data_IF_018948133698
#
_entry.id   IF_018948133698
#
_cell.length_a   1.000
_cell.length_b   1.000
_cell.length_c   1.000
_cell.angle_alpha   90.00
_cell.angle_beta   90.00
_cell.angle_gamma   90.00
#
_symmetry.space_group_name_H-M   'P 1'
#
loop_
_entity.id
_entity.type
_entity.pdbx_description
1 polymer ?
#
# COMPACT_ATOMS: atom_id res chain seq x y z
N UNK A 1 19.28 -19.55 42.09
CA UNK A 1 18.14 -20.21 41.73
C UNK A 1 17.40 -20.69 40.66
N UNK A 2 17.71 -21.38 40.20
CA UNK A 2 16.89 -21.92 38.51
C UNK A 2 15.55 -22.86 39.22
N UNK A 3 14.00 -22.59 38.56
CA UNK A 3 13.41 -23.25 38.50
C UNK A 3 12.38 -22.92 36.88
N UNK A 4 13.01 -23.87 36.07
CA UNK A 4 11.96 -24.52 35.05
C UNK A 4 10.75 -25.15 34.99
N UNK A 5 9.99 -25.25 34.57
CA UNK A 5 8.81 -26.25 34.16
C UNK A 5 8.30 -26.01 33.37
N UNK A 6 8.67 -27.46 32.62
CA UNK A 6 7.77 -27.39 31.09
C UNK A 6 6.15 -28.13 31.61
N UNK A 7 5.11 -27.63 30.73
CA UNK A 7 4.38 -28.66 30.56
C UNK A 7 4.05 -29.14 29.00
N UNK A 8 4.23 -30.53 29.61
CA UNK A 8 3.43 -31.21 28.28
C UNK A 8 2.13 -31.45 27.92
N UNK A 9 2.05 -32.05 26.87
CA UNK A 9 0.18 -31.93 26.34
C UNK A 9 0.44 -33.57 26.31
N UNK A 10 0.11 -34.39 26.20
CA UNK A 10 -0.61 -35.39 25.44
C UNK A 10 -1.87 -35.94 25.43
N UNK A 11 -2.14 -36.66 23.90
CA UNK A 11 -3.73 -36.75 23.67
C UNK A 11 -4.39 -37.80 24.31
N UNK A 12 -5.63 -37.87 24.43
CA UNK A 12 -6.53 -39.24 24.00
C UNK A 12 -7.92 -39.08 23.93
N UNK A 13 -8.13 -39.87 22.77
CA UNK A 13 -9.94 -39.73 22.13
C UNK A 13 -10.82 -40.88 22.57
N UNK A 14 -12.03 -40.35 22.04
CA UNK A 14 -13.15 -41.38 21.29
C UNK A 14 -14.04 -41.34 22.67
N UNK A 15 -15.28 -40.69 21.98
CA UNK A 15 -16.70 -41.35 21.61
C UNK A 15 -17.75 -42.17 23.09
N UNK A 16 -18.62 -41.25 23.42
CA UNK A 16 -20.16 -41.76 23.37
C UNK A 16 -21.04 -40.90 23.52
N UNK A 17 -22.21 -41.33 22.87
CA UNK A 17 -23.63 -40.36 23.72
C UNK A 17 -24.99 -41.14 23.60
N UNK A 18 -26.04 -40.96 23.86
CA UNK A 18 -26.46 -39.61 24.80
C UNK A 18 -26.97 -40.50 25.80
N UNK A 19 -28.17 -39.93 26.80
CA UNK A 19 -29.30 -38.49 26.66
C UNK A 19 -29.58 -38.07 27.57
N UNK A 20 -30.38 -36.85 27.52
CA UNK A 20 -31.49 -36.98 28.07
C UNK A 20 -31.26 -36.15 30.02
N UNK A 21 -30.70 -34.81 29.98
CA UNK A 21 -30.94 -34.10 31.46
C UNK A 21 -30.98 -32.52 32.01
N UNK A 22 -32.20 -32.44 32.10
CA UNK A 22 -32.71 -31.23 32.42
C UNK A 22 -32.47 -30.28 33.53
N UNK A 23 -31.69 -29.16 33.77
CA UNK A 23 -30.92 -28.74 34.80
C UNK A 23 -31.06 -27.06 35.25
N UNK A 24 -31.28 -26.78 35.39
CA UNK A 24 -31.86 -25.33 35.62
C UNK A 24 -30.65 -24.97 36.61
N UNK A 25 -29.55 -24.10 36.77
CA UNK A 25 -28.93 -23.16 37.39
C UNK A 25 -29.07 -21.39 37.35
N UNK A 26 -29.89 -21.06 38.31
CA UNK A 26 -29.68 -19.36 37.69
C UNK A 26 -28.44 -19.29 38.58
N UNK A 27 -27.56 -18.43 37.50
CA UNK A 27 -26.32 -17.65 38.44
C UNK A 27 -26.38 -16.05 38.52
N UNK A 28 -26.61 -15.48 39.92
CA UNK A 28 -26.60 -14.52 39.97
C UNK A 28 -25.68 -13.59 39.67
N UNK A 29 -25.39 -12.56 38.75
CA UNK A 29 -24.55 -11.60 38.73
C UNK A 29 -24.46 -10.47 39.81
N UNK A 30 -22.97 -10.33 40.06
CA UNK A 30 -22.54 -9.05 41.29
C UNK A 30 -22.55 -7.97 40.25
N UNK A 31 -22.79 -6.43 40.21
CA UNK A 31 -22.16 -5.64 39.75
C UNK A 31 -21.73 -5.02 40.84
N UNK A 32 -20.24 -4.98 40.73
CA UNK A 32 -19.23 -3.74 41.88
C UNK A 32 -19.59 -2.40 41.14
N UNK A 33 -20.17 -1.47 41.65
CA UNK A 33 -19.85 -0.40 41.69
C UNK A 33 -18.44 0.59 41.42
N UNK A 34 -17.71 1.21 40.84
CA UNK A 34 -16.69 2.04 41.21
C UNK A 34 -17.15 3.63 41.17
N UNK A 35 -17.16 4.15 42.65
CA UNK A 35 -17.47 5.15 42.64
C UNK A 35 -15.84 6.39 42.99
N UNK A 36 -15.54 7.45 41.85
CA UNK A 36 -14.57 8.41 42.02
C UNK A 36 -14.73 9.17 43.45
N UNK A 37 -13.28 9.26 44.40
CA UNK A 37 -13.21 10.18 45.31
C UNK A 37 -13.16 12.22 44.56
N UNK A 38 -13.70 12.64 45.91
CA UNK A 38 -13.70 13.79 45.45
C UNK A 38 -12.41 14.84 46.52
N UNK A 39 -11.74 15.22 45.67
CA UNK A 39 -11.06 16.21 47.01
C UNK A 39 -11.04 17.23 46.80
N UNK A 40 -11.10 17.99 48.32
CA UNK A 40 -11.46 19.01 48.63
C UNK A 40 -10.37 20.35 48.72
N UNK A 41 -11.27 21.76 48.13
CA UNK A 41 -10.29 22.55 48.47
C UNK A 41 -10.45 23.74 49.94
N UNK A 42 -9.58 23.90 50.63
CA UNK A 42 -9.18 24.46 51.63
C UNK A 42 -7.97 24.64 52.36
N UNK A 43 -7.41 25.05 51.79
CA UNK A 43 -6.10 25.72 53.08
C UNK A 43 -5.08 26.57 52.19
N UNK A 44 -4.70 28.36 52.04
CA UNK A 44 -3.46 28.68 51.93
C UNK A 44 -3.99 30.10 52.49
N UNK A 45 -3.65 30.70 53.22
CA UNK A 45 -4.03 32.13 53.49
C UNK A 45 -2.85 32.94 54.36
N UNK A 46 -2.39 33.98 53.74
CA UNK A 46 -1.24 35.25 54.09
C UNK A 46 -0.32 35.30 53.88
N UNK A 47 0.20 36.49 53.40
CA UNK A 47 0.78 37.65 53.74
C UNK A 47 0.93 38.71 53.37
N UNK A 48 0.44 39.72 53.64
CA UNK A 48 0.55 41.40 52.69
C UNK A 48 0.65 42.33 53.82
N UNK A 49 1.54 43.45 54.67
CA UNK A 49 1.26 43.81 55.55
C UNK A 49 0.80 45.46 54.39
N UNK A 50 -0.17 46.64 54.76
CA UNK A 50 0.10 47.62 53.98
C UNK A 50 1.24 48.83 54.77
N UNK A 51 1.04 49.70 53.93
CA UNK A 51 1.96 51.07 54.55
C UNK A 51 2.95 51.52 53.18
N UNK A 52 2.76 52.95 53.40
CA UNK A 52 1.71 53.98 53.64
C UNK A 52 1.99 55.35 52.81
N UNK A 53 0.72 56.08 52.48
CA UNK A 53 0.56 57.31 51.30
C UNK A 53 2.18 58.23 51.21
N UNK A 54 2.24 59.04 50.07
CA UNK A 54 2.55 59.89 50.33
C UNK A 54 1.43 60.71 48.73
N UNK A 55 1.65 61.98 48.87
CA UNK A 55 0.36 62.56 47.51
C UNK A 55 1.55 62.76 46.49
N UNK A 56 0.60 62.83 45.54
CA UNK A 56 0.50 63.73 44.63
C UNK A 56 -0.69 64.25 43.43
N UNK A 57 -0.72 65.51 43.22
CA UNK A 57 -2.22 66.07 43.46
C UNK A 57 -3.05 66.44 41.69
N UNK A 58 -3.89 66.77 42.06
CA UNK A 58 -5.60 66.53 40.68
C UNK A 58 -4.67 66.49 39.86
N UNK A 59 -5.13 66.01 38.76
CA UNK A 59 -5.48 66.41 36.97
C UNK A 59 -6.23 66.16 36.52
N UNK A 60 -7.25 66.14 35.64
CA UNK A 60 -8.73 65.87 35.41
C UNK A 60 -8.66 64.86 34.25
N UNK A 61 -9.69 64.13 34.76
CA UNK A 61 -9.88 62.76 33.89
C UNK A 61 -10.08 62.98 32.79
N UNK A 62 -9.42 62.39 31.47
CA UNK A 62 -9.63 62.41 30.38
C UNK A 62 -9.89 60.54 30.05
N UNK A 63 -10.52 59.85 30.02
CA UNK A 63 -11.36 58.53 29.93
C UNK A 63 -10.82 58.36 28.35
N UNK A 64 -10.13 58.04 27.52
CA UNK A 64 -9.34 57.48 25.98
C UNK A 64 -9.66 56.17 26.67
N UNK A 65 -11.33 55.39 26.45
CA UNK A 65 -11.58 53.92 26.01
C UNK A 65 -11.07 53.58 24.47
N UNK A 66 -10.09 53.04 24.85
CA UNK A 66 -9.47 52.61 23.58
C UNK A 66 -10.47 51.55 23.51
N UNK A 67 -11.04 51.41 22.80
CA UNK A 67 -12.00 50.15 21.84
C UNK A 67 -11.02 49.55 21.94
N UNK A 68 -10.46 48.24 22.39
CA UNK A 68 -10.09 46.90 21.98
C UNK A 68 -11.31 46.46 20.92
N UNK A 69 -10.86 46.28 19.75
CA UNK A 69 -11.96 46.17 18.77
C UNK A 69 -11.98 44.26 18.89
N UNK A 70 -13.17 44.18 18.85
CA UNK A 70 -13.55 43.03 19.42
C UNK A 70 -12.68 41.55 18.24
N UNK A 71 -11.62 41.27 19.00
CA UNK A 71 -10.41 40.18 17.88
C UNK A 71 -11.41 39.14 17.79
N UNK A 72 -11.69 39.08 16.34
CA UNK A 72 -13.01 38.97 15.32
C UNK A 72 -12.29 37.02 15.50
N UNK A 73 -13.02 36.41 16.04
CA UNK A 73 -13.12 34.86 16.36
C UNK A 73 -13.76 34.66 15.28
N UNK A 74 -13.37 34.29 14.21
CA UNK A 74 -13.51 33.58 13.05
C UNK A 74 -14.36 31.92 13.80
N UNK A 75 -15.68 32.32 14.39
CA UNK A 75 -16.23 31.08 14.44
C UNK A 75 -16.09 30.10 13.47
N UNK A 76 -15.13 28.41 13.47
CA UNK A 76 -15.33 27.95 12.62
C UNK A 76 -16.19 27.21 12.24
N UNK A 77 -16.88 27.94 11.57
CA UNK A 77 -18.54 27.56 10.26
C UNK A 77 -18.62 25.87 10.67
N UNK A 78 -19.27 25.72 11.89
CA UNK A 78 -19.42 23.99 11.79
C UNK A 78 -20.80 23.66 10.22
N UNK A 79 -19.58 23.02 9.28
CA UNK A 79 -20.43 22.69 7.86
C UNK A 79 -20.61 21.26 8.20
N UNK A 80 -21.45 20.81 7.23
CA UNK A 80 -21.99 19.10 6.87
C UNK A 80 -20.72 18.63 6.16
N UNK A 81 -20.38 17.36 6.61
CA UNK A 81 -19.47 16.72 5.04
C UNK A 81 -20.51 16.50 3.50
N UNK A 82 -19.40 16.48 3.00
CA UNK A 82 -20.00 16.03 1.67
C UNK A 82 -20.30 14.74 1.34
N UNK A 83 -20.78 14.22 0.63
CA UNK A 83 -20.61 12.15 0.08
C UNK A 83 -20.91 12.39 -1.31
N UNK A 84 -19.65 11.39 -1.69
CA UNK A 84 -20.17 10.42 -2.95
C UNK A 84 -20.31 8.38 -3.16
N UNK A 85 -20.70 8.49 -4.25
CA UNK A 85 -20.47 6.80 -4.30
C UNK A 85 -19.19 6.70 -4.24
N UNK A 86 -18.73 5.56 -3.55
CA UNK A 86 -17.39 4.59 -3.54
C UNK A 86 -17.89 3.54 -3.23
N UNK A 87 -16.85 2.66 -3.63
CA UNK A 87 -16.62 1.03 -3.33
C UNK A 87 -15.26 1.01 -2.32
N UNK A 88 -14.93 0.22 -1.73
CA UNK A 88 -13.57 0.18 -0.80
C UNK A 88 -13.57 -1.48 -1.53
N UNK A 89 -12.37 -1.44 -1.96
CA UNK A 89 -11.92 -3.17 -2.34
C UNK A 89 -10.91 -3.57 -1.97
N UNK A 90 -10.35 -4.75 -1.54
CA UNK A 90 -9.33 -5.36 -1.65
C UNK A 90 -8.38 -5.85 -3.06
N UNK A 91 -7.16 -5.59 -3.78
CA UNK A 91 -6.89 -6.21 -4.41
C UNK A 91 -5.45 -6.64 -4.25
N UNK A 92 -5.30 -8.24 -4.62
CA UNK A 92 -4.32 -8.41 -4.08
C UNK A 92 -3.81 -8.03 -2.87
N UNK A 93 -2.79 -7.97 -2.23
CA UNK A 93 -2.16 -7.39 -0.59
C UNK A 93 -2.25 -6.34 -0.71
N UNK A 94 -3.00 -5.64 -1.08
CA UNK A 94 -3.33 -4.18 -0.83
C UNK A 94 -4.82 -3.86 -0.38
N UNK A 95 -5.34 -2.30 -0.35
CA UNK A 95 -6.78 -1.81 -0.09
C UNK A 95 -6.90 -0.74 -0.67
N UNK A 96 -7.64 0.05 -0.95
CA UNK A 96 -8.01 1.40 -2.19
C UNK A 96 -9.60 1.56 -1.98
N UNK A 97 -9.57 2.87 -1.87
CA UNK A 97 -10.85 3.28 -2.47
C UNK A 97 -11.20 3.51 -3.97
N UNK A 98 -11.96 2.74 -4.48
CA UNK A 98 -12.84 3.15 -6.32
C UNK A 98 -13.75 3.84 -5.85
N UNK A 99 -13.65 4.73 -6.64
CA UNK A 99 -14.60 5.81 -7.72
C UNK A 99 -14.77 5.28 -9.14
N UNK A 100 -16.01 5.73 -9.58
CA UNK A 100 -16.35 5.58 -10.81
C UNK A 100 -15.76 7.15 -11.44
N UNK A 101 -15.35 7.53 -12.26
CA UNK A 101 -14.73 9.04 -12.94
C UNK A 101 -16.35 10.03 -12.80
N UNK A 102 -17.15 9.53 -13.56
CA UNK A 102 -18.95 9.89 -13.48
C UNK A 102 -19.01 10.23 -12.14
N UNK A 103 -18.98 10.07 -11.21
CA UNK A 103 -19.14 10.23 -9.72
C UNK A 103 -18.10 11.40 -9.13
N UNK A 104 -17.31 11.65 -9.60
CA UNK A 104 -16.13 12.69 -9.03
C UNK A 104 -16.25 14.21 -10.35
N UNK A 105 -15.58 14.67 -9.50
CA UNK A 105 -15.84 16.73 -10.13
C UNK A 105 -15.18 16.40 -11.42
N UNK A 106 -15.46 16.91 -12.64
CA UNK A 106 -15.24 17.14 -13.98
C UNK A 106 -14.03 17.33 -13.95
N UNK A 107 -13.57 18.39 -13.53
CA UNK A 107 -12.35 18.75 -13.37
C UNK A 107 -11.22 18.10 -12.16
N UNK A 108 -10.41 17.10 -12.67
CA UNK A 108 -8.94 16.35 -12.15
C UNK A 108 -8.49 17.54 -10.82
N UNK A 109 -8.28 18.37 -11.46
CA UNK A 109 -7.45 19.73 -10.14
C UNK A 109 -8.61 19.65 -8.87
N UNK A 110 -9.36 19.51 -8.58
CA UNK A 110 -10.55 19.50 -7.82
C UNK A 110 -10.51 17.71 -7.00
N UNK A 111 -10.20 16.89 -7.82
CA UNK A 111 -9.87 15.45 -6.70
C UNK A 111 -9.27 15.13 -5.25
N UNK A 112 -8.08 16.26 -5.99
CA UNK A 112 -7.25 16.08 -4.30
C UNK A 112 -7.41 16.29 -3.51
N UNK A 113 -8.14 17.27 -2.89
CA UNK A 113 -8.61 17.63 -1.37
C UNK A 113 -9.83 16.58 -1.17
N UNK A 114 -10.34 15.78 -2.20
CA UNK A 114 -11.68 15.01 -1.82
C UNK A 114 -10.68 13.78 -1.21
N UNK A 115 -9.73 13.42 -2.23
CA UNK A 115 -8.94 11.92 -1.66
C UNK A 115 -8.03 12.30 -0.98
N UNK A 116 -7.28 13.31 -0.41
CA UNK A 116 -7.07 13.60 0.94
C UNK A 116 -7.98 13.51 2.01
N UNK A 117 -9.07 14.00 2.41
CA UNK A 117 -10.22 13.96 3.24
C UNK A 117 -10.55 12.62 3.54
N UNK A 118 -10.64 12.11 2.56
CA UNK A 118 -11.17 10.49 1.96
C UNK A 118 -10.18 9.70 3.14
N UNK A 119 -8.92 9.56 2.68
CA UNK A 119 -8.14 8.83 3.27
C UNK A 119 -7.84 9.28 4.71
N UNK A 120 -7.77 10.61 5.20
CA UNK A 120 -7.22 10.98 6.52
C UNK A 120 -5.77 11.49 6.27
N UNK A 121 -5.59 12.08 5.09
CA UNK A 121 -3.72 12.99 5.18
C UNK A 121 -4.26 14.33 4.92
N UNK A 122 -3.28 14.50 5.15
CA UNK A 122 -2.24 14.56 5.73
C UNK A 122 -1.93 14.13 7.82
N UNK A 123 -1.70 12.82 7.79
CA UNK A 123 -2.32 12.74 9.61
C UNK A 123 -0.68 12.56 9.88
N UNK A 124 0.01 13.56 10.92
CA UNK A 124 1.55 13.44 11.27
C UNK A 124 1.83 12.27 12.23
N UNK A 125 0.32 11.51 13.30
CA UNK A 125 0.88 10.40 13.63
C UNK A 125 0.78 9.45 13.05
N UNK A 126 0.06 9.40 11.57
CA UNK A 126 0.62 8.14 10.39
C UNK A 126 0.02 7.26 10.45
N UNK A 127 -1.42 7.09 11.38
CA UNK A 127 -2.55 6.02 11.57
C UNK A 127 -3.66 6.44 10.99
N UNK A 128 -3.88 7.62 10.39
CA UNK A 128 -5.08 7.81 9.05
C UNK A 128 -6.48 7.42 9.79
N UNK A 129 -6.90 7.87 11.28
CA UNK A 129 -7.64 7.58 11.74
C UNK A 129 -9.21 8.36 11.30
N UNK A 130 -9.27 9.38 10.89
CA UNK A 130 -9.97 10.32 10.53
C UNK A 130 -10.50 10.01 9.02
N UNK A 131 -10.32 9.06 8.47
CA UNK A 131 -10.76 8.55 7.06
C UNK A 131 -10.38 7.12 6.70
N UNK A 132 -10.77 6.38 5.39
CA UNK A 132 -10.35 5.03 5.32
C UNK A 132 -8.93 4.29 5.23
N UNK A 133 -8.01 5.62 5.19
CA UNK A 133 -6.85 5.37 5.29
C UNK A 133 -6.26 3.85 6.07
N UNK A 134 -4.79 3.82 6.44
CA UNK A 134 -4.43 2.43 7.34
C UNK A 134 -3.20 2.74 7.55
N UNK A 135 -2.63 3.47 7.33
CA UNK A 135 -1.11 3.98 8.15
C UNK A 135 -0.27 3.43 7.46
N UNK A 136 -0.32 2.59 6.08
CA UNK A 136 0.31 1.93 5.51
C UNK A 136 0.39 2.41 4.00
N UNK A 137 1.56 2.54 3.17
CA UNK A 137 1.55 2.60 1.28
C UNK A 137 0.69 1.24 0.86
N UNK A 138 0.53 0.39 1.28
CA UNK A 138 -0.88 -0.50 1.07
C UNK A 138 -1.66 -0.09 1.05
N UNK A 139 -2.35 0.88 1.95
CA UNK A 139 -3.90 0.99 2.31
C UNK A 139 -4.02 2.39 2.52
N UNK A 140 -3.04 3.37 1.68
CA UNK A 140 -3.25 4.70 1.26
C UNK A 140 -3.47 4.85 0.08
N UNK A 141 -4.73 4.43 -0.82
CA UNK A 141 -4.81 4.14 -2.16
C UNK A 141 -6.18 4.77 -1.99
N UNK A 142 -6.19 5.41 -3.89
CA UNK A 142 -7.60 5.43 -4.54
C UNK A 142 -7.40 5.07 -5.55
N UNK A 143 -8.17 4.08 -6.15
CA UNK A 143 -8.61 3.73 -7.69
C UNK A 143 -9.42 4.97 -8.63
N UNK A 144 -9.53 5.35 -9.72
CA UNK A 144 -10.42 5.75 -10.13
C UNK A 144 -10.97 5.03 -11.54
N UNK A 145 -12.07 4.55 -12.16
CA UNK A 145 -12.45 3.69 -13.31
C UNK A 145 -13.29 4.26 -14.24
N UNK A 146 -13.34 4.31 -15.10
CA UNK A 146 -14.00 5.27 -16.18
C UNK A 146 -14.17 4.64 -17.66
N UNK A 147 -14.78 4.88 -18.42
CA UNK A 147 -14.98 4.81 -19.50
C UNK A 147 -13.87 4.68 -20.20
N UNK A 148 -13.78 3.93 -20.88
CA UNK A 148 -12.28 3.72 -21.72
C UNK A 148 -12.16 5.19 -22.82
N UNK A 149 -10.70 5.26 -23.02
CA UNK A 149 -10.38 6.87 -23.89
C UNK A 149 -9.60 5.96 -24.78
N UNK A 150 -9.40 5.00 -24.69
CA UNK A 150 -8.38 4.14 -25.54
C UNK A 150 -8.86 2.99 -26.67
N UNK A 151 -8.69 2.76 -27.83
CA UNK A 151 -9.21 2.12 -28.44
C UNK A 151 -9.03 0.61 -28.82
N UNK A 152 -7.98 -0.09 -27.43
CA UNK A 152 -7.70 -1.31 -27.27
C UNK A 152 -8.39 -1.55 -25.97
N UNK A 153 -8.94 -0.96 -25.54
CA UNK A 153 -9.31 -1.00 -23.85
C UNK A 153 -10.79 -0.69 -23.51
N UNK A 154 -11.64 -1.45 -22.41
CA UNK A 154 -12.74 -1.53 -22.12
C UNK A 154 -13.18 -0.49 -21.43
N UNK A 155 -12.10 -0.16 -20.41
CA UNK A 155 -11.88 0.75 -19.15
C UNK A 155 -10.70 1.90 -19.16
N UNK A 156 -10.96 2.92 -18.74
CA UNK A 156 -9.91 3.47 -18.16
C UNK A 156 -9.90 3.49 -16.72
N UNK A 157 -8.25 3.17 -16.08
CA UNK A 157 -7.97 3.27 -14.85
C UNK A 157 -7.11 4.56 -14.32
N UNK A 158 -7.23 4.94 -13.71
CA UNK A 158 -6.09 5.91 -12.50
C UNK A 158 -6.01 5.30 -11.20
N UNK A 159 -4.58 4.86 -10.91
CA UNK A 159 -3.96 4.77 -9.73
C UNK A 159 -3.44 6.22 -9.08
N UNK A 160 -4.19 6.59 -7.75
CA UNK A 160 -3.77 7.74 -6.81
C UNK A 160 -2.74 7.30 -5.65
N UNK A 161 -1.85 7.25 -5.45
CA UNK A 161 -1.05 7.08 -3.78
C UNK A 161 -1.05 8.36 -2.94
N UNK A 162 -1.67 8.46 -2.00
CA UNK A 162 -1.87 9.26 -1.14
C UNK A 162 -0.61 9.18 0.19
N UNK A 163 -0.19 10.39 0.13
CA UNK A 163 0.92 10.43 1.37
C UNK A 163 0.37 10.50 2.59
N UNK A 164 1.10 9.90 3.51
CA UNK A 164 0.54 9.52 4.94
C UNK A 164 0.27 10.62 6.14
N UNK A 165 2.16 11.22 5.98
CA UNK A 165 2.36 12.52 6.84
C UNK A 165 2.18 13.44 6.19
N UNK A 166 2.09 13.49 5.06
CA UNK A 166 2.27 15.42 4.39
C UNK A 166 0.95 14.88 2.82
N UNK A 167 1.19 16.24 2.06
CA UNK A 167 0.27 16.45 1.35
C UNK A 167 -0.06 15.62 0.07
N UNK A 168 0.70 15.17 -0.33
CA UNK A 168 1.16 14.14 -2.12
C UNK A 168 0.38 13.94 -2.02
N UNK A 169 0.00 13.76 -3.20
CA UNK A 169 -1.30 13.12 -4.18
C UNK A 169 -0.58 12.48 -5.56
N UNK A 170 -0.36 11.34 -5.54
CA UNK A 170 0.80 10.86 -6.30
C UNK A 170 0.08 10.21 -7.70
N UNK A 171 0.53 10.70 -8.58
CA UNK A 171 -0.25 10.15 -10.32
C UNK A 171 0.69 9.43 -11.37
N UNK A 172 2.01 9.41 -10.55
CA UNK A 172 3.19 9.31 -11.41
C UNK A 172 3.81 7.45 -11.88
N UNK A 173 2.50 6.38 -11.17
CA UNK A 173 2.61 5.47 -11.23
C UNK A 173 1.56 4.21 -11.32
N UNK A 174 2.18 2.99 -11.56
CA UNK A 174 0.78 2.41 -11.38
C UNK A 174 0.34 1.32 -10.14
N UNK A 175 -0.30 0.95 -9.45
CA UNK A 175 -0.43 -0.07 -8.25
C UNK A 175 -0.91 -1.32 -9.11
N UNK A 176 0.21 -2.17 -9.32
CA UNK A 176 -0.47 -3.70 -9.90
C UNK A 176 -1.48 -4.70 -9.17
N UNK A 177 -0.88 -4.41 -8.00
CA UNK A 177 -1.74 -5.06 -6.63
C UNK A 177 -3.28 -4.91 -6.97
N UNK A 178 -3.61 -3.41 -7.45
CA UNK A 178 -5.10 -2.78 -7.09
C UNK A 178 -5.70 -2.98 -8.87
N UNK A 179 -4.80 -2.92 -9.37
CA UNK A 179 -4.67 -3.72 -11.11
C UNK A 179 -5.84 -4.89 -11.03
N UNK A 180 -6.29 -5.94 -10.12
CA UNK A 180 -6.77 -6.89 -9.53
C UNK A 180 -8.19 -6.67 -9.14
N UNK A 181 -8.09 -5.55 -8.91
CA UNK A 181 -9.68 -5.21 -8.08
C UNK A 181 -10.37 -4.62 -9.58
N UNK A 182 -9.50 -3.87 -10.67
CA UNK A 182 -10.20 -2.88 -11.29
C UNK A 182 -11.55 -3.81 -12.40
N UNK A 183 -10.74 -4.73 -12.93
CA UNK A 183 -11.95 -5.83 -13.81
C UNK A 183 -13.33 -5.90 -12.75
N UNK A 184 -12.71 -6.46 -11.59
CA UNK A 184 -13.89 -6.68 -10.81
C UNK A 184 -15.20 -5.67 -10.26
N UNK A 185 -14.47 -4.37 -10.07
CA UNK A 185 -14.83 -3.42 -9.96
C UNK A 185 -15.61 -2.71 -11.14
N UNK A 186 -15.17 -2.80 -12.15
CA UNK A 186 -15.77 -2.08 -13.70
C UNK A 186 -17.39 -3.33 -14.22
N UNK A 187 -17.07 -4.14 -13.48
CA UNK A 187 -18.46 -5.57 -14.03
C UNK A 187 -19.24 -4.77 -12.75
N UNK A 188 -18.64 -5.01 -11.14
CA UNK A 188 -19.90 -4.68 -10.24
C UNK A 188 -20.41 -3.23 -10.50
N UNK A 189 -19.45 -2.63 -10.49
CA UNK A 189 -20.29 -0.98 -10.42
C UNK A 189 -20.64 -0.41 -12.18
N UNK A 190 -20.62 -2.01 -13.32
CA UNK A 190 -21.43 -1.66 -14.62
C UNK A 190 -20.93 0.02 -15.39
N UNK A 191 -19.42 0.06 -14.81
CA UNK A 191 -18.68 0.37 -15.98
C UNK A 191 -18.33 -0.13 -16.90
N UNK A 192 -18.54 -1.72 -16.94
CA UNK A 192 -18.18 -2.66 -18.46
C UNK A 192 -19.33 -3.79 -18.05
N UNK A 193 -20.75 -2.52 -19.19
CA UNK A 193 -21.62 -4.03 -18.75
C UNK A 193 -21.36 -5.82 -19.61
N UNK A 194 -21.89 -6.52 -19.00
CA UNK A 194 -22.06 -7.86 -19.09
C UNK A 194 -23.05 -8.04 -20.16
N UNK A 195 -22.86 -9.30 -20.64
CA UNK A 195 -23.36 -9.51 -21.60
C UNK A 195 -24.93 -10.60 -21.27
N UNK A 196 -26.08 -10.62 -21.49
CA UNK A 196 -27.58 -11.47 -21.08
C UNK A 196 -27.92 -12.63 -21.85
N UNK A 197 -27.90 -13.56 -21.22
CA UNK A 197 -27.15 -14.26 -20.34
C UNK A 197 -25.87 -13.72 -19.48
N UNK A 198 -25.27 -13.38 -18.35
CA UNK A 198 -24.01 -13.43 -18.03
C UNK A 198 -23.27 -14.60 -18.36
N UNK A 199 -22.56 -14.28 -18.76
CA UNK A 199 -21.02 -15.49 -18.90
C UNK A 199 -20.31 -15.73 -17.55
N UNK A 200 -20.12 -17.04 -17.32
CA UNK A 200 -19.12 -17.15 -16.12
C UNK A 200 -18.30 -17.19 -15.88
N UNK A 201 -17.58 -16.06 -16.75
CA UNK A 201 -16.24 -15.53 -16.12
C UNK A 201 -16.32 -14.06 -17.68
N UNK A 202 -15.11 -13.30 -16.69
CA UNK A 202 -15.25 -11.78 -17.57
C UNK A 202 -13.68 -11.67 -18.39
N UNK A 203 -13.29 -10.87 -19.08
CA UNK A 203 -12.08 -10.60 -19.66
C UNK A 203 -12.55 -9.10 -19.34
N UNK A 204 -11.98 -8.23 -18.70
CA UNK A 204 -11.87 -6.66 -19.24
C UNK A 204 -10.39 -6.07 -19.28
N UNK A 205 -10.34 -5.08 -20.66
CA UNK A 205 -9.09 -4.61 -21.30
C UNK A 205 -9.05 -3.46 -20.50
N UNK A 206 -7.77 -3.15 -19.78
CA UNK A 206 -7.97 -1.75 -18.81
C UNK A 206 -6.75 -1.06 -18.96
N UNK A 207 -6.88 0.25 -19.45
CA UNK A 207 -6.05 1.19 -19.88
C UNK A 207 -5.78 1.84 -18.73
N UNK A 208 -4.14 1.88 -18.42
CA UNK A 208 -4.06 1.90 -17.33
C UNK A 208 -3.25 3.84 -17.58
N UNK A 209 -4.18 4.57 -17.17
CA UNK A 209 -3.94 5.97 -17.62
C UNK A 209 -2.62 6.39 -16.57
N UNK A 210 -2.23 5.84 -16.18
CA UNK A 210 -0.78 6.62 -15.51
C UNK A 210 0.52 6.02 -16.21
N UNK A 211 0.31 5.28 -16.77
CA UNK A 211 1.63 4.49 -17.78
C UNK A 211 1.20 4.31 -18.96
N UNK A 212 -0.06 4.75 -19.80
CA UNK A 212 -0.67 4.40 -20.84
C UNK A 212 -0.58 2.55 -21.39
N UNK A 213 -0.36 1.70 -20.84
CA UNK A 213 -0.21 0.55 -20.64
C UNK A 213 -1.65 -0.43 -20.78
N UNK A 214 -1.59 -1.50 -21.23
CA UNK A 214 -2.95 -2.24 -21.63
C UNK A 214 -2.84 -3.23 -20.31
N UNK A 215 -3.61 -3.89 -19.22
CA UNK A 215 -3.69 -4.96 -18.79
C UNK A 215 -4.81 -5.60 -18.91
N UNK A 216 -4.73 -6.48 -19.25
CA UNK A 216 -6.37 -7.78 -19.13
C UNK A 216 -6.42 -7.96 -17.80
N UNK A 217 -7.67 -8.27 -17.48
CA UNK A 217 -8.07 -8.94 -16.65
C UNK A 217 -9.58 -9.68 -16.74
N UNK A 218 -9.04 -11.20 -16.24
CA UNK A 218 -9.57 -12.43 -16.25
C UNK A 218 -10.32 -12.94 -14.75
N UNK A 219 -11.38 -12.64 -14.95
CA UNK A 219 -12.20 -13.42 -13.78
C UNK A 219 -13.38 -14.33 -13.93
N UNK A 220 -13.54 -14.87 -12.61
CA UNK A 220 -14.71 -15.76 -12.78
C UNK A 220 -16.17 -14.53 -12.07
N UNK A 221 -16.89 -15.05 -12.66
CA UNK A 221 -18.75 -14.29 -12.75
C UNK A 221 -20.03 -14.84 -12.22
N UNK A 222 -20.41 -14.49 -11.18
CA UNK A 222 -21.32 -15.64 -10.60
C UNK A 222 -22.61 -14.29 -10.41
N UNK A 223 -24.16 -14.58 -11.20
CA UNK A 223 -25.10 -14.25 -11.00
C UNK A 223 -24.92 -12.31 -11.36
N UNK A 224 -24.22 -12.43 -12.08
CA UNK A 224 -23.59 -11.01 -12.93
C UNK A 224 -22.56 -10.23 -12.16
N UNK A 225 -21.79 -10.50 -10.87
CA UNK A 225 -20.94 -10.26 -10.14
C UNK A 225 -19.57 -10.23 -10.39
N UNK A 226 -18.61 -10.05 -10.04
CA UNK A 226 -16.97 -10.66 -10.07
C UNK A 226 -17.22 -11.55 -8.66
N UNK A 227 -16.68 -13.00 -9.09
CA UNK A 227 -17.03 -14.24 -7.94
C UNK A 227 -15.67 -13.20 -7.09
N UNK A 228 -15.74 -13.11 -5.39
CA UNK A 228 -15.22 -13.02 -5.00
C UNK A 228 -15.02 -14.12 -3.49
N UNK A 229 -15.55 -15.54 -4.04
CA UNK A 229 -14.64 -17.22 -3.32
C UNK A 229 -14.76 -17.86 -4.10
N UNK A 230 -13.60 -18.51 -3.74
CA UNK A 230 -12.76 -19.62 -4.52
C UNK A 230 -11.95 -20.53 -3.48
N UNK A 231 -11.40 -21.69 -4.23
CA UNK A 231 -9.86 -22.22 -3.77
C UNK A 231 -8.71 -21.53 -3.94
N UNK A 232 -8.34 -20.55 -4.44
CA UNK A 232 -6.82 -19.78 -4.39
C UNK A 232 -6.49 -18.96 -3.64
N UNK A 233 -5.29 -19.55 -2.99
CA UNK A 233 -4.60 -18.46 -1.99
C UNK A 233 -3.83 -17.58 -2.51
N UNK A 234 -3.09 -16.76 -1.86
CA UNK A 234 -1.47 -15.90 -2.33
C UNK A 234 -1.27 -15.44 -1.03
N UNK A 235 -0.33 -15.08 -1.12
CA UNK A 235 0.74 -15.10 0.52
C UNK A 235 0.56 -13.27 1.01
N UNK A 236 0.37 -13.13 2.31
CA UNK A 236 -0.21 -11.95 2.59
C UNK A 236 -1.59 -11.75 2.53
N UNK A 237 -2.37 -12.86 2.40
CA UNK A 237 -3.58 -12.49 2.95
C UNK A 237 -4.32 -13.99 3.21
N UNK A 238 -5.32 -13.56 4.30
CA UNK A 238 -5.92 -15.03 4.68
C UNK A 238 -6.70 -15.64 4.43
N UNK A 239 -6.56 -17.24 3.90
CA UNK A 239 -7.72 -17.80 3.40
C UNK A 239 -7.58 -17.69 1.87
N UNK A 240 -8.74 -18.18 1.07
CA UNK A 240 -8.92 -18.56 -0.49
C UNK A 240 -9.69 -17.43 -1.23
N UNK A 241 -9.74 -17.06 -1.96
CA UNK A 241 -11.00 -16.77 -2.98
C UNK A 241 -10.73 -16.54 -4.41
N UNK A 242 -11.36 -16.07 -5.27
CA UNK A 242 -11.55 -16.19 -6.55
C UNK A 242 -9.93 -15.80 -7.11
N UNK A 243 -9.54 -16.76 -7.94
CA UNK A 243 -8.68 -16.35 -8.64
C UNK A 243 -8.66 -15.48 -10.29
N UNK A 244 -8.24 -14.01 -9.87
CA UNK A 244 -8.17 -13.23 -10.90
C UNK A 244 -6.59 -13.04 -11.81
N UNK A 245 -7.05 -13.53 -12.78
CA UNK A 245 -5.52 -13.21 -14.06
C UNK A 245 -5.04 -11.69 -14.50
N UNK A 246 -4.34 -11.25 -14.22
CA UNK A 246 -3.75 -9.72 -15.10
C UNK A 246 -2.56 -10.31 -15.95
N UNK A 247 -2.80 -10.35 -17.28
CA UNK A 247 -1.77 -9.80 -18.32
C UNK A 247 -1.31 -8.69 -18.68
N UNK A 248 -0.23 -7.85 -18.08
CA UNK A 248 0.23 -6.86 -18.38
C UNK A 248 1.29 -6.23 -19.65
N UNK A 249 0.61 -6.00 -20.73
CA UNK A 249 0.98 -6.17 -21.94
C UNK A 249 1.73 -4.86 -22.22
N UNK A 250 3.38 -5.13 -23.11
CA UNK A 250 3.97 -4.76 -23.43
C UNK A 250 4.34 -4.00 -22.28
N UNK A 251 4.93 -4.16 -21.06
CA UNK A 251 5.00 -3.72 -20.05
C UNK A 251 6.32 -2.78 -19.90
N UNK A 252 7.11 -3.19 -20.58
CA UNK A 252 8.45 -1.84 -20.76
C UNK A 252 8.04 -0.78 -21.29
N UNK A 253 9.43 0.29 -20.21
CA UNK A 253 9.09 1.78 -21.07
C UNK A 253 7.39 2.32 -20.63
N UNK A 254 7.10 2.04 -19.42
CA UNK A 254 5.95 2.57 -18.73
C UNK A 254 5.87 3.95 -18.13
N UNK A 255 6.92 4.28 -18.08
CA UNK A 255 7.35 6.16 -17.65
C UNK A 255 8.31 6.49 -18.41
N UNK A 256 9.19 6.16 -18.79
CA UNK A 256 10.56 6.35 -19.67
C UNK A 256 11.10 5.81 -20.82
N UNK A 257 9.52 5.29 -21.48
CA UNK A 257 9.35 4.87 -22.69
C UNK A 257 10.73 4.05 -23.63
N UNK A 258 11.22 3.49 -21.94
CA UNK A 258 12.97 2.33 -22.44
C UNK A 258 12.87 1.42 -21.59
N UNK A 259 13.22 0.14 -21.66
CA UNK A 259 13.40 -1.11 -20.63
C UNK A 259 14.43 -0.70 -19.83
N UNK A 260 15.69 -0.03 -20.24
CA UNK A 260 17.08 0.13 -19.45
C UNK A 260 17.01 1.90 -19.69
N UNK A 261 16.25 2.72 -19.00
CA UNK A 261 16.09 4.00 -19.23
C UNK A 261 17.66 5.15 -19.32
N UNK A 262 18.95 4.04 -18.60
CA UNK A 262 20.14 5.04 -18.01
C UNK A 262 21.10 4.23 -19.30
N UNK A 263 20.61 3.26 -19.94
CA UNK A 263 20.99 2.85 -21.22
C UNK A 263 22.21 1.66 -20.73
N UNK A 264 22.14 1.46 -19.56
CA UNK A 264 23.04 0.28 -18.95
C UNK A 264 22.47 -0.86 -18.06
N UNK A 265 22.80 -2.19 -18.56
CA UNK A 265 22.44 -3.10 -17.50
C UNK A 265 22.61 -2.97 -16.28
N UNK A 266 23.81 -2.28 -15.66
CA UNK A 266 24.63 -1.52 -13.94
C UNK A 266 25.05 -0.44 -14.26
N UNK A 267 24.41 0.24 -13.51
CA UNK A 267 24.91 1.47 -12.90
C UNK A 267 25.44 1.44 -11.30
N UNK A 268 26.18 2.81 -10.93
CA UNK A 268 26.82 2.78 -9.81
C UNK A 268 26.69 4.18 -9.19
N UNK A 269 25.62 3.87 -7.99
CA UNK A 269 25.57 4.88 -7.13
C UNK A 269 25.40 4.80 -5.87
N UNK A 270 26.16 5.91 -4.72
CA UNK A 270 26.73 5.71 -3.47
C UNK A 270 27.77 4.38 -3.32
N UNK A 271 28.66 4.05 -4.43
CA UNK A 271 29.50 2.71 -4.53
C UNK A 271 28.36 1.41 -4.77
N UNK A 272 27.30 1.56 -4.86
CA UNK A 272 26.56 0.49 -4.67
C UNK A 272 26.27 0.01 -6.82
N UNK A 273 26.33 -1.25 -6.67
CA UNK A 273 25.85 -1.67 -8.18
C UNK A 273 24.48 -1.41 -8.22
N UNK A 274 23.37 -0.55 -9.31
CA UNK A 274 22.24 -0.65 -9.27
C UNK A 274 21.57 -0.85 -11.11
N UNK A 275 20.49 -1.87 -11.06
CA UNK A 275 20.24 -2.46 -12.49
C UNK A 275 18.89 -1.30 -11.94
N UNK A 276 18.78 0.19 -13.49
CA UNK A 276 17.82 0.78 -13.72
C UNK A 276 17.03 0.08 -14.57
N UNK A 277 15.76 -0.46 -14.52
CA UNK A 277 14.84 -0.99 -15.45
C UNK A 277 13.35 -0.23 -15.33
N UNK A 278 12.48 -0.53 -16.07
CA UNK A 278 11.22 0.45 -16.23
C UNK A 278 10.46 -0.66 -17.06
N UNK A 279 9.22 -1.42 -16.19
CA UNK A 279 8.53 -2.53 -16.45
C UNK A 279 7.21 -2.27 -15.30
N UNK A 280 5.98 -2.03 -15.89
CA UNK A 280 5.05 -1.30 -15.20
C UNK A 280 4.88 -0.11 -14.20
N UNK A 281 6.24 -0.09 -13.17
CA UNK A 281 6.93 0.86 -12.85
C UNK A 281 8.41 1.28 -13.07
N UNK A 282 8.48 2.55 -13.03
CA UNK A 282 10.11 2.39 -12.78
C UNK A 282 10.60 1.61 -11.68
N UNK A 283 11.66 0.65 -11.49
CA UNK A 283 12.95 0.17 -10.53
C UNK A 283 14.17 0.18 -10.39
N UNK A 284 14.65 0.14 -9.21
CA UNK A 284 16.20 0.21 -9.36
C UNK A 284 15.98 -1.46 -8.59
N UNK A 285 17.30 -1.92 -8.93
CA UNK A 285 17.49 -3.22 -8.17
C UNK A 285 18.80 -3.37 -7.75
N UNK A 286 19.12 -3.60 -6.38
CA UNK A 286 20.47 -3.49 -5.57
C UNK A 286 20.42 -4.74 -5.36
N UNK A 287 21.78 -5.63 -4.95
CA UNK A 287 22.58 -6.91 -4.20
C UNK A 287 22.42 -6.07 -2.51
N UNK A 288 21.75 -7.56 -1.94
CA UNK A 288 22.19 -7.52 -0.53
C UNK A 288 23.77 -7.60 -0.20
N UNK A 289 24.20 -8.27 -0.96
CA UNK A 289 25.95 -8.33 -0.52
C UNK A 289 26.60 -7.18 -0.99
N UNK A 290 26.06 -6.05 -1.90
CA UNK A 290 27.17 -5.15 -1.97
C UNK A 290 26.19 -4.14 -1.05
N UNK A 291 25.33 -4.00 -0.12
CA UNK A 291 25.15 -3.25 0.72
C UNK A 291 25.29 -3.93 2.31
N UNK A 292 26.02 -4.82 2.50
CA UNK A 292 26.59 -5.74 3.58
C UNK A 292 25.31 -6.20 4.47
N UNK A 293 23.88 -6.74 3.90
CA UNK A 293 23.03 -6.84 4.82
C UNK A 293 22.42 -8.13 4.33
N UNK A 294 21.59 -9.03 5.12
CA UNK A 294 21.12 -10.16 5.01
C UNK A 294 20.24 -10.25 3.37
N UNK A 295 19.88 -10.60 2.94
CA UNK A 295 19.18 -10.83 1.49
C UNK A 295 17.56 -11.28 2.11
N UNK A 296 17.41 -11.91 3.28
CA UNK A 296 15.86 -12.41 3.60
C UNK A 296 15.19 -11.03 4.43
N UNK A 297 15.75 -9.78 4.92
CA UNK A 297 15.41 -9.31 6.17
C UNK A 297 14.06 -8.91 6.52
N UNK A 298 13.38 -8.99 7.11
CA UNK A 298 12.16 -8.30 7.97
C UNK A 298 11.76 -6.92 7.50
N UNK A 299 10.80 -6.33 7.38
CA UNK A 299 10.30 -5.27 7.27
C UNK A 299 10.52 -3.97 8.55
N UNK A 300 10.34 -5.13 9.54
CA UNK A 300 10.90 -4.11 11.00
C UNK A 300 12.27 -4.58 10.80
N UNK A 301 13.09 -5.33 10.74
CA UNK A 301 14.65 -5.38 10.72
C UNK A 301 14.96 -3.95 9.54
N UNK A 302 14.28 -4.55 8.50
CA UNK A 302 15.11 -2.83 7.71
C UNK A 302 14.67 -1.46 8.19
N UNK A 303 13.46 -1.24 8.93
CA UNK A 303 13.52 0.10 9.76
C UNK A 303 14.11 -0.10 10.79
N UNK A 304 14.43 -0.60 11.60
CA UNK A 304 15.53 -0.72 12.59
C UNK A 304 16.74 -0.65 12.23
N UNK A 305 17.56 -0.57 11.20
CA UNK A 305 18.39 -0.48 10.54
C UNK A 305 18.66 1.00 10.74
N UNK A 306 20.03 1.38 11.21
CA UNK A 306 20.38 2.63 11.48
C UNK A 306 20.49 3.28 10.29
N UNK A 307 21.28 3.10 9.21
CA UNK A 307 21.36 3.69 7.81
C UNK A 307 20.49 2.56 6.97
N UNK A 308 19.84 1.93 6.71
CA UNK A 308 19.70 1.06 5.52
C UNK A 308 18.87 1.89 4.35
N UNK A 309 17.65 2.44 5.33
CA UNK A 309 16.51 2.60 4.45
C UNK A 309 17.13 4.30 3.99
N UNK A 310 17.58 5.60 4.71
CA UNK A 310 18.55 6.72 4.28
C UNK A 310 19.32 6.39 3.23
N UNK A 311 19.88 4.93 2.90
CA UNK A 311 21.03 5.01 1.77
C UNK A 311 20.27 4.65 1.08
N UNK A 312 19.69 3.47 1.04
CA UNK A 312 18.25 3.60 0.04
C UNK A 312 17.37 4.24 -0.60
N UNK A 313 16.62 5.37 -0.43
CA UNK A 313 16.52 6.78 -0.85
C UNK A 313 17.34 7.57 -1.49
N UNK A 314 18.71 7.72 -0.94
CA UNK A 314 19.97 8.00 -2.24
C UNK A 314 20.31 8.04 -3.33
N UNK A 315 20.36 6.18 -3.19
CA UNK A 315 20.53 5.47 -4.11
C UNK A 315 19.21 5.77 -5.02
N UNK A 316 17.89 5.26 -5.04
CA UNK A 316 16.76 5.33 -5.32
C UNK A 316 16.46 6.92 -6.28
N UNK A 317 16.95 8.37 -5.40
CA UNK A 317 17.02 9.63 -6.30
C UNK A 317 18.22 9.94 -7.04
N UNK A 318 19.35 9.10 -7.11
CA UNK A 318 20.36 9.33 -7.65
C UNK A 318 19.43 8.66 -9.65
N UNK A 319 19.41 7.36 -8.78
CA UNK A 319 19.25 6.80 -10.27
C UNK A 319 17.42 7.16 -10.93
N UNK A 320 16.62 7.84 -10.06
CA UNK A 320 15.38 8.30 -10.45
C UNK A 320 15.84 9.82 -11.61
N UNK A 321 17.16 10.36 -11.26
CA UNK A 321 17.60 11.66 -12.07
C UNK A 321 18.24 10.85 -13.29
N UNK A 322 18.90 10.26 -13.16
CA UNK A 322 19.90 9.44 -13.97
C UNK A 322 18.99 8.55 -14.99
N UNK A 323 17.47 7.92 -14.83
CA UNK A 323 16.52 7.50 -15.34
C UNK A 323 15.97 8.91 -15.95
N UNK A 324 15.81 10.06 -16.15
CA UNK A 324 14.99 10.87 -16.61
C UNK A 324 13.84 11.53 -15.82
N UNK A 325 13.26 10.84 -14.45
CA UNK A 325 12.26 10.80 -13.80
C UNK A 325 12.23 12.54 -13.35
N UNK A 326 12.95 13.07 -12.99
CA UNK A 326 13.02 14.22 -12.84
C UNK A 326 14.88 15.24 -12.66
N UNK A 327 14.78 16.60 -12.70
CA UNK A 327 15.98 16.90 -13.23
C UNK A 327 16.88 16.90 -12.19
N UNK A 328 16.31 17.02 -10.68
CA UNK A 328 17.18 16.98 -9.40
C UNK A 328 16.72 15.75 -8.78
N UNK A 329 17.59 15.41 -7.71
CA UNK A 329 17.68 14.48 -6.22
C UNK A 329 15.98 15.35 -5.51
N UNK A 330 16.03 16.03 -5.38
CA UNK A 330 15.26 16.66 -4.36
C UNK A 330 13.50 16.52 -5.20
N UNK A 331 13.54 16.71 -6.84
CA UNK A 331 12.16 16.32 -7.39
C UNK A 331 12.11 14.91 -7.51
N UNK A 332 12.87 13.77 -7.32
CA UNK A 332 12.26 12.74 -7.47
C UNK A 332 11.13 12.31 -6.98
N UNK A 333 9.81 11.89 -7.27
CA UNK A 333 8.95 11.58 -6.98
C UNK A 333 8.95 9.98 -5.60
N UNK A 334 8.40 10.29 -4.53
CA UNK A 334 8.36 9.25 -3.53
C UNK A 334 7.58 7.55 -3.82
N UNK A 335 6.79 7.69 -5.05
CA UNK A 335 6.54 6.82 -5.75
C UNK A 335 7.30 6.08 -7.18
N UNK A 336 8.08 6.67 -7.50
CA UNK A 336 8.81 5.98 -8.44
C UNK A 336 10.27 7.01 -8.89
N UNK A 337 11.36 5.71 -9.36
CA UNK A 337 11.19 4.82 -9.09
C UNK A 337 11.60 3.90 -7.75
N UNK A 338 10.50 2.89 -7.37
CA UNK A 338 10.73 2.13 -6.60
C UNK A 338 12.49 1.59 -6.25
N UNK A 339 12.84 1.20 -5.32
CA UNK A 339 13.77 0.26 -5.27
C UNK A 339 13.39 -0.73 -4.25
N UNK A 340 14.42 -1.86 -4.59
CA UNK A 340 14.31 -3.16 -4.31
C UNK A 340 15.58 -3.76 -4.27
N UNK A 341 16.41 -4.42 -2.58
CA UNK A 341 17.47 -5.43 -2.56
C UNK A 341 17.19 -6.39 -2.67
N UNK A 342 17.62 -7.14 -3.47
CA UNK A 342 17.71 -8.40 -4.17
C UNK A 342 18.74 -9.37 -3.63
N UNK A 343 18.76 -10.50 -3.43
CA UNK A 343 19.26 -11.50 -2.89
C UNK A 343 19.07 -13.08 -3.34
N UNK A 344 20.45 -13.87 -3.45
CA UNK A 344 20.10 -15.03 -3.76
C UNK A 344 19.50 -16.44 -2.60
N UNK A 345 18.55 -17.03 -2.94
CA UNK A 345 17.67 -17.83 -1.58
C UNK A 345 18.63 -18.94 -0.59
N UNK A 346 18.62 -18.70 0.23
CA UNK A 346 19.96 -19.53 1.28
C UNK A 346 19.18 -20.64 1.55
N UNK A 347 19.93 -22.14 1.35
CA UNK A 347 19.84 -23.28 1.57
C UNK A 347 20.12 -23.37 3.39
N UNK A 348 20.42 -22.65 3.88
CA UNK A 348 20.65 -22.95 5.24
C UNK A 348 20.48 -21.72 6.52
N UNK A 349 19.95 -20.85 5.98
CA UNK A 349 19.30 -19.85 7.00
C UNK A 349 17.76 -20.70 7.31
N UNK A 350 17.68 -20.47 8.60
CA UNK A 350 16.35 -21.28 9.18
C UNK A 350 14.79 -20.48 8.94
N UNK A 351 14.87 -19.05 8.86
CA UNK A 351 14.17 -18.12 8.28
C UNK A 351 13.29 -18.48 6.90
N UNK A 352 14.85 -18.69 6.05
CA UNK A 352 14.33 -19.03 4.66
C UNK A 352 13.83 -20.80 4.43
N UNK A 353 13.97 -21.41 5.38
CA UNK A 353 13.36 -22.76 5.34
C UNK A 353 11.87 -22.59 6.14
N UNK A 354 12.15 -22.07 7.25
CA UNK A 354 10.32 -21.66 7.81
C UNK A 354 9.20 -21.11 6.59
N UNK A 355 9.60 -20.20 6.17
CA UNK A 355 9.22 -19.52 5.30
C UNK A 355 8.79 -19.96 3.34
N UNK A 356 9.57 -21.08 3.31
CA UNK A 356 9.73 -21.59 1.83
C UNK A 356 10.59 -20.51 0.89
N UNK A 357 12.01 -19.96 1.19
CA UNK A 357 12.48 -18.95 0.64
C UNK A 357 13.41 -20.00 0.03
N UNK A 358 13.95 -21.14 0.19
CA UNK A 358 15.03 -21.88 -0.41
C UNK A 358 15.41 -22.06 -1.87
N UNK A 359 16.40 -22.27 -1.98
CA UNK A 359 16.40 -22.37 -3.37
C UNK A 359 15.65 -23.68 -4.40
N UNK A 360 14.86 -24.48 -3.40
CA UNK A 360 14.29 -25.47 -3.95
C UNK A 360 12.49 -24.93 -3.98
N UNK A 361 12.24 -23.82 -3.54
CA UNK A 361 11.08 -23.15 -3.60
C UNK A 361 11.06 -21.71 -4.05
N UNK A 362 12.40 -21.05 -4.47
CA UNK A 362 11.84 -19.40 -4.89
C UNK A 362 13.49 -19.54 -5.60
N UNK A 363 13.21 -18.80 -6.52
CA UNK A 363 14.54 -18.16 -7.78
C UNK A 363 15.06 -17.12 -6.93
N UNK A 364 14.78 -16.17 -6.59
CA UNK A 364 15.43 -15.25 -5.39
C UNK A 364 14.34 -14.70 -4.51
N UNK A 365 15.76 -14.17 -3.62
CA UNK A 365 14.63 -13.05 -2.63
C UNK A 365 14.45 -11.75 -2.62
N UNK A 366 13.38 -11.31 -2.49
CA UNK A 366 13.27 -9.44 -2.50
C UNK A 366 12.50 -8.51 -1.85
N UNK A 367 13.60 -7.65 -1.54
CA UNK A 367 12.93 -6.76 -0.38
C UNK A 367 12.79 -5.37 -0.63
N UNK A 368 11.40 -5.17 -1.18
CA UNK A 368 11.14 -3.44 -1.66
C UNK A 368 10.28 -2.88 -0.87
N UNK A 369 10.86 -1.71 -1.23
CA UNK A 369 10.79 -0.64 -0.60
C UNK A 369 9.52 0.77 -1.82
N UNK A 370 8.66 0.89 -0.81
CA UNK A 370 7.63 2.13 -1.51
C UNK A 370 7.11 3.04 -0.55
N UNK A 371 7.47 4.34 -1.08
CA UNK A 371 7.13 5.71 -0.27
C UNK A 371 8.01 5.37 0.70
N UNK A 372 9.32 5.33 1.13
CA UNK A 372 9.97 5.42 2.19
C UNK A 372 9.64 4.65 3.08
N UNK A 373 8.87 3.24 2.76
CA UNK A 373 8.42 1.98 3.35
C UNK A 373 9.01 0.85 3.16
N UNK A 374 9.90 0.15 3.88
CA UNK A 374 9.53 -1.13 3.46
C UNK A 374 8.20 -2.16 3.40
N UNK A 375 8.09 -2.82 1.78
CA UNK A 375 6.63 -3.27 1.63
C UNK A 375 6.62 -4.61 2.62
N UNK A 376 5.26 -5.12 2.95
CA UNK A 376 5.77 -6.56 3.78
C UNK A 376 5.22 -7.59 3.12
N UNK A 377 4.89 -7.56 1.62
CA UNK A 377 5.13 -8.43 0.48
C UNK A 377 5.93 -8.01 -0.60
N UNK A 378 5.60 -8.13 -1.59
CA UNK A 378 5.99 -7.52 -3.16
C UNK A 378 5.06 -6.53 -4.19
N UNK A 379 5.34 -5.54 -4.40
CA UNK A 379 4.32 -4.87 -5.46
C UNK A 379 4.61 -5.41 -6.95
N UNK A 380 3.28 -5.79 -7.27
CA UNK A 380 3.49 -6.32 -8.64
C UNK A 380 3.91 -5.80 -9.53
N UNK A 381 4.29 -4.79 -9.71
CA UNK A 381 5.22 -4.29 -10.78
C UNK A 381 6.80 -3.92 -10.61
N UNK A 382 7.15 -4.13 -9.20
CA UNK A 382 8.58 -4.48 -8.97
C UNK A 382 8.56 -6.28 -9.08
N UNK A 383 7.82 -6.85 -9.23
CA UNK A 383 7.70 -8.21 -9.47
C UNK A 383 8.18 -8.42 -11.18
N UNK A 384 7.39 -7.71 -11.67
CA UNK A 384 7.57 -8.11 -13.45
C UNK A 384 8.61 -7.40 -13.36
N UNK A 385 9.18 -6.02 -13.02
CA UNK A 385 10.55 -5.75 -13.48
C UNK A 385 11.61 -6.60 -12.90
N UNK A 386 11.52 -7.59 -11.83
CA UNK A 386 12.60 -8.43 -11.16
C UNK A 386 12.58 -9.32 -12.29
N UNK A 387 11.26 -10.19 -13.06
CA UNK A 387 11.51 -10.97 -14.29
C UNK A 387 12.02 -10.23 -15.64
N UNK A 388 11.69 -9.29 -15.77
CA UNK A 388 12.29 -8.61 -16.84
C UNK A 388 14.06 -9.02 -16.34
N UNK A 389 14.26 -7.94 -15.42
CA UNK A 389 15.85 -7.55 -14.89
C UNK A 389 16.66 -9.15 -14.97
N UNK A 390 16.03 -9.89 -14.23
CA UNK A 390 16.68 -11.36 -14.25
C UNK A 390 16.55 -11.88 -15.91
N UNK A 391 16.20 -11.55 -16.90
CA UNK A 391 16.66 -12.10 -18.38
C UNK A 391 17.64 -10.90 -18.54
N UNK A 392 18.32 -9.46 -17.93
CA UNK A 392 18.91 -8.70 -18.54
C UNK A 392 20.37 -9.32 -18.48
N UNK A 393 21.11 -9.72 -18.98
CA UNK A 393 22.64 -10.04 -18.51
C UNK A 393 23.45 -8.97 -18.22
N UNK A 394 24.09 -9.58 -17.03
CA UNK A 394 24.98 -8.71 -16.11
C UNK A 394 23.90 -7.79 -15.38
N UNK A 395 22.85 -7.92 -15.11
CA UNK A 395 22.16 -7.33 -14.45
C UNK A 395 22.19 -7.60 -12.82
N UNK A 396 21.93 -6.59 -11.61
CA UNK A 396 22.01 -7.12 -10.36
C UNK A 396 21.10 -8.35 -10.12
N UNK A 397 20.10 -8.23 -10.79
CA UNK A 397 19.00 -9.26 -10.77
C UNK A 397 19.57 -10.83 -11.66
N UNK A 398 20.13 -10.74 -12.47
CA UNK A 398 20.93 -11.79 -13.25
C UNK A 398 21.89 -12.53 -12.40
N UNK A 399 22.93 -11.52 -11.50
CA UNK A 399 23.83 -12.07 -10.70
C UNK A 399 23.19 -12.62 -9.16
N UNK A 400 22.30 -13.00 -9.24
CA UNK A 400 21.71 -13.33 -7.73
C UNK A 400 20.19 -14.15 -7.91
N UNK A 401 19.71 -14.23 -9.30
CA UNK A 401 18.85 -15.12 -9.73
C UNK A 401 18.97 -16.45 -9.58
N UNK A 402 18.63 -17.54 -9.51
CA UNK A 402 18.84 -19.24 -10.14
C UNK A 402 18.78 -19.39 -11.36
N UNK A 403 19.43 -20.21 -11.88
CA UNK A 403 19.95 -20.54 -13.59
C UNK A 403 18.45 -21.44 -14.10
N UNK A 404 18.21 -22.17 -12.67
CA UNK A 404 17.32 -23.14 -13.18
C UNK A 404 15.67 -22.81 -12.25
N UNK A 405 14.70 -22.43 -13.02
CA UNK A 405 13.56 -21.35 -12.56
C UNK A 405 12.91 -22.50 -11.25
N UNK A 406 12.24 -22.37 -10.66
CA UNK A 406 11.37 -23.67 -9.59
C UNK A 406 10.17 -23.83 -10.22
N UNK A 407 9.70 -22.99 -11.25
CA UNK A 407 8.59 -23.26 -11.61
C UNK A 407 8.63 -22.93 -13.24
N UNK A 408 8.61 -23.78 -14.56
CA UNK A 408 8.84 -23.45 -15.59
C UNK A 408 7.93 -22.42 -16.29
N UNK A 409 6.92 -21.60 -15.64
CA UNK A 409 5.96 -20.35 -15.97
C UNK A 409 6.28 -19.43 -16.00
N UNK A 410 7.56 -19.40 -15.09
CA UNK A 410 7.80 -17.84 -14.82
C UNK A 410 9.21 -17.98 -14.23
N UNK A 411 9.39 -16.66 -12.88
CA UNK A 411 9.88 -16.68 -11.95
C UNK A 411 9.32 -16.56 -10.39
N UNK A 412 9.92 -17.44 -9.77
CA UNK A 412 9.09 -17.40 -8.06
C UNK A 412 10.11 -16.39 -7.45
N UNK A 413 9.32 -15.60 -6.96
CA UNK A 413 10.16 -14.58 -5.91
C UNK A 413 9.60 -14.62 -4.20
N UNK A 414 10.94 -14.83 -3.84
CA UNK A 414 10.64 -14.94 -1.92
C UNK A 414 10.46 -13.31 -1.69
N UNK A 415 9.09 -13.05 -1.28
CA UNK A 415 9.10 -11.40 -0.36
C UNK A 415 8.76 -11.75 0.91
N UNK A 416 8.81 -10.70 1.80
CA UNK A 416 8.98 -10.16 2.95
C UNK A 416 7.51 -11.18 3.74
N UNK A 417 6.77 -11.52 3.11
CA UNK A 417 5.09 -12.17 3.48
C UNK A 417 4.63 -14.07 3.11
N UNK A 418 6.00 -14.91 2.57
CA UNK A 418 5.98 -15.82 1.33
C UNK A 418 6.19 -15.14 -0.13
N UNK A 419 5.98 -16.00 -1.11
CA UNK A 419 6.26 -16.28 -2.26
C UNK A 419 5.18 -15.62 -3.57
N UNK A 420 5.80 -15.74 -4.41
CA UNK A 420 5.36 -14.73 -5.62
C UNK A 420 5.87 -15.27 -7.03
N UNK A 421 4.85 -16.25 -8.00
CA UNK A 421 5.52 -16.40 -9.16
C UNK A 421 4.77 -15.38 -10.10
N UNK A 422 5.65 -15.02 -10.99
CA UNK A 422 5.67 -14.59 -12.30
C UNK A 422 5.70 -15.03 -13.40
N UNK A 423 4.69 -14.82 -14.24
CA UNK A 423 4.99 -15.60 -15.55
C UNK A 423 5.52 -14.46 -16.39
N UNK A 424 6.56 -14.75 -17.51
CA UNK A 424 6.94 -13.67 -18.08
C UNK A 424 7.27 -13.89 -19.54
N UNK A 425 6.81 -13.71 -20.66
CA UNK A 425 6.83 -14.47 -22.42
C UNK A 425 7.50 -13.08 -22.76
N UNK A 426 8.48 -13.87 -23.54
CA UNK A 426 9.51 -12.96 -24.20
C UNK A 426 9.46 -13.15 -25.77
N UNK A 427 9.83 -12.21 -26.82
CA UNK A 427 9.43 -12.43 -28.12
C UNK A 427 10.65 -13.08 -28.85
N UNK A 428 11.65 -13.55 -29.76
CA UNK A 428 12.52 -13.76 -30.33
C UNK A 428 13.85 -12.79 -30.24
N UNK A 429 13.47 -11.13 -30.44
CA UNK A 429 14.34 -10.72 -29.76
C UNK A 429 14.73 -10.06 -28.85
N UNK A 430 14.30 -11.03 -27.78
CA UNK A 430 13.92 -10.83 -26.42
C UNK A 430 12.94 -9.52 -25.53
N UNK A 431 12.40 -9.26 -26.15
CA UNK A 431 11.90 -7.99 -25.66
C UNK A 431 9.98 -8.78 -24.73
N UNK A 432 9.78 -8.04 -23.74
CA UNK A 432 9.40 -8.12 -22.62
C UNK A 432 7.58 -8.58 -23.65
N UNK A 433 6.55 -8.96 -23.67
CA UNK A 433 5.92 -8.20 -24.85
C UNK A 433 4.28 -8.68 -23.53
N UNK A 434 4.90 -9.72 -23.07
CA UNK A 434 3.76 -9.90 -21.37
C UNK A 434 4.03 -10.29 -20.25
N UNK A 435 3.60 -10.25 -19.31
CA UNK A 435 3.75 -10.77 -17.85
C UNK A 435 2.66 -11.00 -16.83
N UNK A 436 2.05 -12.37 -16.39
CA UNK A 436 0.92 -12.67 -16.36
C UNK A 436 1.54 -12.94 -14.93
N UNK A 437 0.33 -12.74 -13.69
CA UNK A 437 0.07 -12.80 -12.43
C UNK A 437 -1.07 -13.06 -12.04
N UNK A 438 -1.28 -14.12 -11.17
CA UNK A 438 -2.17 -14.98 -10.16
C UNK A 438 -2.65 -13.73 -9.18
N UNK A 439 -4.27 -13.11 -8.92
CA UNK A 439 -4.14 -12.90 -7.74
C UNK A 439 -5.65 -13.43 -7.44
N UNK A 440 -6.30 -12.12 -6.41
CA UNK A 440 -7.78 -12.32 -5.76
C UNK A 440 -8.08 -11.00 -5.51
N UNK A 441 -9.05 -9.93 -5.52
CA UNK A 441 -10.15 -9.80 -5.38
C UNK A 441 -10.94 -9.61 -4.57
N UNK A 442 -11.59 -8.61 -4.03
CA UNK A 442 -12.62 -8.21 -3.09
C UNK A 442 -13.77 -6.89 -2.52
N UNK A 443 -14.79 -7.03 -2.80
CA UNK A 443 -15.47 -6.06 -2.46
C UNK A 443 -15.74 -6.14 -1.13
N UNK A 444 -15.36 -4.95 -0.25
CA UNK A 444 -14.94 -4.94 1.06
C UNK A 444 -16.33 -4.30 1.64
N UNK A 445 -16.80 -3.07 0.73
CA UNK A 445 -17.80 -1.97 0.83
C UNK A 445 -17.98 -1.19 0.13
N UNK A 446 -19.40 -1.38 -0.16
CA UNK A 446 -20.31 -0.19 -1.42
C UNK A 446 -21.17 0.89 -0.43
N UNK A 447 -20.97 1.91 -0.87
CA UNK A 447 -22.09 2.95 -0.69
C UNK A 447 -21.44 4.56 -1.07
N UNK A 448 -22.22 5.41 0.70
CA UNK A 448 -21.31 6.67 0.00
C UNK A 448 -20.37 6.36 0.88
N UNK A 449 -19.33 7.76 0.67
CA UNK A 449 -18.27 7.99 1.12
C UNK A 449 -18.30 9.26 1.79
N UNK A 450 -18.22 9.72 2.96
CA UNK A 450 -17.81 10.94 3.44
C UNK A 450 -16.68 12.05 3.92
N UNK A 451 -16.28 13.07 3.50
CA UNK A 451 -15.01 14.25 3.75
C UNK A 451 -15.66 15.19 4.10
N UNK A 452 -14.67 15.85 4.34
CA UNK A 452 -14.60 17.56 5.01
C UNK A 452 -13.95 18.03 3.92
N UNK A 453 -14.42 19.15 4.11
CA UNK A 453 -13.39 20.32 3.30
C UNK A 453 -12.15 20.44 4.29
N UNK A 454 -10.79 21.16 3.38
CA UNK A 454 -9.71 20.97 4.20
C UNK A 454 -9.71 22.59 4.68
N UNK A 455 -9.45 22.80 6.38
CA UNK A 455 -9.82 23.81 7.12
C UNK A 455 -8.19 24.54 7.03
#
# INVERSE_FOLDING_TARGET
>A
MIYTFVHTYVLSQSAHSPPNGTIRHRHRCHSEVFRPNMISLKQWAGHYKPSMFKRLSRLPCRSTLTQLAPSSRRYLQTEKQHSLPAAYYRGGTSRAVFFKQEDLPPNKNDWAPIFRSVIGSPDPHGRQLDGLGGGLSSLSKVCVVGASTHDEADVDYTFISLGIKNTDVDYSSNCGNMSAAVGPFAVDAHVFPLQNPSPDSASVRVHNTNTGKIIHSFFPVVDGEAAASGDFAIDGVAGTAARVQLDFINPAGSVTGKLLPTGNAVDIFDGIRATCIDVGNPCVFVQAADLAVGGNLTPDEITAHPDLLPRLDSIRRQAGVKMGIADEIAAVPGSVPKICVVAAPSTTDSRDIELRQTSADVDLLARALSVGQPHRAVPITVALALAAAARVPQSTVAGVVDEDPVDSAGITIGHASGNLLVGANFDVDGALTSATVFRTARRLFEGHIYWKNDT
#
